data_IF_985641137346
#
_entry.id   IF_985641137346
#
_cell.length_a   1.000
_cell.length_b   1.000
_cell.length_c   1.000
_cell.angle_alpha   90.00
_cell.angle_beta   90.00
_cell.angle_gamma   90.00
#
_symmetry.space_group_name_H-M   'P 1'
#
loop_
_entity.id
_entity.type
_entity.pdbx_description
1 polymer ?
#
# COMPACT_ATOMS: atom_id res chain seq x y z
N UNK A 1 -31.46 12.74 26.38
CA UNK A 1 -32.20 12.90 25.38
C UNK A 1 -31.98 14.73 25.32
N UNK A 2 -32.46 15.75 25.77
CA UNK A 2 -32.18 17.06 26.01
C UNK A 2 -31.16 17.66 25.00
N UNK A 3 -29.57 17.61 25.52
CA UNK A 3 -28.42 17.57 25.09
C UNK A 3 -28.18 17.40 23.84
N UNK A 4 -28.67 15.90 23.24
CA UNK A 4 -28.67 15.33 21.49
C UNK A 4 -29.31 16.70 21.04
N UNK A 5 -30.67 16.97 21.47
CA UNK A 5 -31.53 17.65 20.45
C UNK A 5 -31.05 19.09 20.52
N UNK A 6 -30.20 19.80 21.27
CA UNK A 6 -30.01 20.72 21.48
C UNK A 6 -28.53 21.22 20.55
N UNK A 7 -27.46 19.92 20.70
CA UNK A 7 -26.56 19.91 19.49
C UNK A 7 -26.92 19.53 18.09
N UNK A 8 -28.32 19.12 17.59
CA UNK A 8 -29.13 18.76 16.16
C UNK A 8 -29.34 20.25 15.66
N UNK A 9 -29.89 20.97 17.20
CA UNK A 9 -30.64 22.02 16.82
C UNK A 9 -29.14 23.11 16.08
N UNK A 10 -28.56 23.53 17.41
CA UNK A 10 -27.31 24.83 17.14
C UNK A 10 -26.35 23.92 15.66
N UNK A 11 -26.08 22.31 15.17
CA UNK A 11 -25.71 21.81 13.58
C UNK A 11 -26.36 22.69 12.44
N UNK A 12 -27.67 22.62 12.74
CA UNK A 12 -28.66 23.49 11.76
C UNK A 12 -28.20 24.74 11.76
N UNK A 13 -28.61 25.36 12.84
CA UNK A 13 -28.89 26.84 12.99
C UNK A 13 -27.44 27.18 12.49
N UNK A 14 -26.15 26.72 13.09
CA UNK A 14 -24.74 27.25 11.98
C UNK A 14 -24.78 27.15 10.89
N UNK A 15 -25.29 26.08 9.85
CA UNK A 15 -25.24 25.62 8.57
C UNK A 15 -23.75 25.12 8.86
N UNK A 16 -23.37 23.97 9.78
CA UNK A 16 -22.03 23.38 9.64
C UNK A 16 -22.39 22.01 9.45
N UNK A 17 -23.51 21.23 9.41
CA UNK A 17 -24.12 20.33 9.23
C UNK A 17 -23.57 19.37 7.62
N UNK A 18 -23.54 20.25 6.98
CA UNK A 18 -22.95 19.70 5.46
C UNK A 18 -21.73 19.88 5.52
N UNK A 19 -20.81 20.74 5.60
CA UNK A 19 -19.51 20.68 5.60
C UNK A 19 -19.07 19.34 6.54
N UNK A 20 -19.44 19.29 7.74
CA UNK A 20 -19.27 18.25 8.92
C UNK A 20 -19.67 17.05 8.29
N UNK A 21 -21.02 16.46 7.24
CA UNK A 21 -20.66 15.25 6.75
C UNK A 21 -20.33 15.06 5.76
N UNK A 22 -19.72 16.25 4.91
CA UNK A 22 -18.42 15.80 3.95
C UNK A 22 -17.46 15.43 4.61
N UNK A 23 -16.93 16.14 5.96
CA UNK A 23 -15.72 15.95 6.40
C UNK A 23 -15.72 14.28 7.20
N UNK A 24 -16.72 14.19 7.57
CA UNK A 24 -17.13 12.56 8.51
C UNK A 24 -16.66 11.46 7.01
N UNK A 25 -17.84 12.00 5.96
CA UNK A 25 -17.24 10.65 4.65
C UNK A 25 -16.07 10.80 4.63
N UNK A 26 -15.18 10.93 4.39
CA UNK A 26 -13.79 10.71 4.14
C UNK A 26 -13.39 10.15 4.93
N UNK A 27 -13.86 10.23 6.59
CA UNK A 27 -13.10 9.35 7.38
C UNK A 27 -14.12 7.79 7.37
N UNK A 28 -12.77 6.91 6.98
CA UNK A 28 -13.09 5.27 6.66
C UNK A 28 -14.10 4.93 8.24
N UNK A 29 -14.37 3.62 8.00
CA UNK A 29 -14.53 2.61 9.18
C UNK A 29 -13.60 2.53 10.31
N UNK A 30 -13.12 3.68 11.07
CA UNK A 30 -12.08 3.75 12.05
C UNK A 30 -12.66 2.78 13.19
N UNK A 31 -13.72 2.67 13.63
CA UNK A 31 -13.99 1.70 14.67
C UNK A 31 -13.97 -0.23 13.93
N UNK A 32 -14.08 -0.22 13.15
CA UNK A 32 -13.53 -1.80 12.45
C UNK A 32 -12.33 -1.84 12.22
N UNK A 33 -11.47 -0.71 11.77
CA UNK A 33 -10.30 -0.82 11.88
C UNK A 33 -9.31 -1.05 12.86
N UNK A 34 -9.62 -0.27 14.33
CA UNK A 34 -9.44 -0.17 15.53
C UNK A 34 -9.29 -1.75 15.95
N UNK A 35 -10.87 -2.38 16.03
CA UNK A 35 -11.04 -3.84 16.56
C UNK A 35 -9.92 -4.67 15.65
N UNK A 36 -9.58 -4.41 14.33
CA UNK A 36 -8.55 -5.59 13.73
C UNK A 36 -7.57 -4.90 14.20
N UNK A 37 -6.87 -3.73 14.75
CA UNK A 37 -5.72 -3.13 14.92
C UNK A 37 -5.43 -4.09 16.42
N UNK A 38 -6.19 -4.11 17.51
CA UNK A 38 -6.30 -4.73 18.36
C UNK A 38 -6.46 -6.57 18.72
N UNK A 39 -6.44 -6.93 17.50
CA UNK A 39 -6.42 -8.26 16.88
C UNK A 39 -5.40 -8.84 16.21
N UNK A 40 -4.44 -7.52 16.02
CA UNK A 40 -3.13 -7.75 15.07
C UNK A 40 -3.64 -8.34 13.95
N UNK A 41 -4.48 -8.18 13.24
CA UNK A 41 -5.16 -8.51 12.06
C UNK A 41 -5.40 -7.55 10.90
N UNK A 42 -5.03 -6.10 11.64
CA UNK A 42 -5.26 -5.16 10.54
C UNK A 42 -4.04 -5.05 9.37
N UNK A 43 -5.16 -4.67 8.22
CA UNK A 43 -4.31 -5.05 6.94
C UNK A 43 -3.44 -3.27 6.89
N UNK A 44 -2.39 -3.23 5.51
CA UNK A 44 -1.76 -2.54 5.58
C UNK A 44 -2.88 -1.21 4.80
N UNK A 45 -3.67 -1.72 4.26
CA UNK A 45 -4.96 -0.49 3.62
C UNK A 45 -5.56 0.07 4.83
N UNK A 46 -5.46 -0.63 5.85
CA UNK A 46 -6.62 -0.62 6.97
C UNK A 46 -5.72 0.69 7.57
N UNK A 47 -4.56 0.61 8.60
CA UNK A 47 -3.70 1.66 8.89
C UNK A 47 -3.29 2.79 7.90
N UNK A 48 -3.19 3.00 6.26
CA UNK A 48 -3.49 3.86 5.61
C UNK A 48 -4.82 4.89 6.07
N UNK A 49 -5.99 3.92 5.92
CA UNK A 49 -7.57 4.76 6.32
C UNK A 49 -7.46 5.18 8.05
N UNK A 50 -6.80 4.43 8.57
CA UNK A 50 -6.63 4.89 9.83
C UNK A 50 -5.67 6.20 9.99
N UNK A 51 -4.32 6.54 9.86
CA UNK A 51 -3.89 7.64 8.81
C UNK A 51 -4.68 8.57 8.61
N UNK A 52 -5.33 8.53 7.83
CA UNK A 52 -6.09 9.57 7.23
C UNK A 52 -7.37 10.06 7.83
N UNK A 53 -8.21 9.19 8.35
CA UNK A 53 -9.23 9.37 9.58
C UNK A 53 -8.46 10.15 10.29
N UNK A 54 -7.46 9.72 11.28
CA UNK A 54 -6.78 10.96 12.37
C UNK A 54 -6.12 12.18 11.94
N UNK A 55 -5.76 12.49 10.44
CA UNK A 55 -5.54 13.58 9.56
C UNK A 55 -6.53 14.44 9.49
N UNK A 56 -7.73 13.92 9.25
CA UNK A 56 -8.99 14.55 9.24
C UNK A 56 -9.27 15.65 10.53
N UNK A 57 -9.17 14.56 12.08
CA UNK A 57 -9.43 15.38 13.30
C UNK A 57 -9.36 16.72 13.24
N UNK A 58 -8.20 17.44 12.48
CA UNK A 58 -8.16 18.98 12.91
C UNK A 58 -9.33 19.94 12.35
N UNK A 59 -9.10 19.22 11.06
CA UNK A 59 -9.96 20.11 10.26
C UNK A 59 -11.95 19.75 10.76
N UNK A 60 -11.86 18.77 11.22
CA UNK A 60 -13.49 18.55 12.07
C UNK A 60 -13.42 18.98 13.15
N UNK A 61 -12.09 19.17 14.43
CA UNK A 61 -12.34 20.20 15.50
C UNK A 61 -12.61 21.78 15.09
N UNK A 62 -12.16 22.19 14.01
CA UNK A 62 -12.18 23.45 13.70
C UNK A 62 -13.74 23.82 13.26
N UNK A 63 -14.24 22.84 12.53
CA UNK A 63 -16.04 22.88 12.17
C UNK A 63 -16.44 22.93 13.36
N UNK A 64 -16.66 22.02 14.13
CA UNK A 64 -17.14 21.67 15.38
C UNK A 64 -17.07 23.13 16.76
N UNK A 65 -15.89 23.33 16.60
CA UNK A 65 -15.47 24.38 17.76
C UNK A 65 -16.54 26.05 17.61
N UNK A 66 -16.55 26.14 16.24
CA UNK A 66 -17.92 27.18 16.14
C UNK A 66 -19.37 27.25 16.56
N UNK A 67 -19.41 25.85 16.95
CA UNK A 67 -21.21 25.41 16.97
C UNK A 67 -20.87 25.67 18.89
N UNK A 68 -21.43 26.28 19.36
CA UNK A 68 -21.97 26.25 20.88
C UNK A 68 -22.88 24.98 20.81
N UNK A 69 -21.85 24.66 21.51
CA UNK A 69 -23.00 22.93 22.37
C UNK A 69 -21.97 22.02 23.21
N UNK A 70 -22.34 21.94 24.51
CA UNK A 70 -22.18 21.39 25.16
C UNK A 70 -21.81 19.54 25.20
N UNK A 71 -22.41 19.13 24.24
CA UNK A 71 -22.26 17.82 23.82
C UNK A 71 -21.21 17.60 22.69
N UNK A 72 -21.46 18.57 21.85
CA UNK A 72 -20.19 18.63 20.96
C UNK A 72 -18.42 18.74 21.32
N UNK A 73 -18.79 20.01 22.50
CA UNK A 73 -17.57 20.21 23.08
C UNK A 73 -17.07 18.77 23.85
N UNK A 74 -18.02 18.18 24.38
CA UNK A 74 -17.24 16.94 25.00
C UNK A 74 -17.03 15.56 24.17
N UNK A 75 -17.77 16.22 23.20
CA UNK A 75 -17.40 14.95 21.89
C UNK A 75 -16.36 15.20 21.59
N UNK A 76 -15.40 16.50 21.20
CA UNK A 76 -14.13 17.33 20.68
C UNK A 76 -12.95 16.60 21.91
N UNK A 77 -13.32 16.88 23.20
CA UNK A 77 -12.82 16.50 24.20
C UNK A 77 -12.01 14.60 24.25
N UNK A 78 -13.41 14.28 23.61
CA UNK A 78 -13.13 12.58 23.55
C UNK A 78 -12.28 12.32 22.47
N UNK A 79 -12.66 13.28 20.93
CA UNK A 79 -11.48 13.17 19.96
C UNK A 79 -10.39 13.19 19.80
N UNK A 80 -9.88 13.72 20.89
CA UNK A 80 -8.41 13.75 20.93
C UNK A 80 -7.79 14.32 19.65
N UNK A 81 -6.76 14.33 19.81
CA UNK A 81 -6.11 15.31 18.73
C UNK A 81 -4.43 14.59 17.80
N UNK A 82 -4.27 13.78 18.38
CA UNK A 82 -3.82 12.28 17.48
C UNK A 82 -2.49 12.52 16.62
N UNK A 83 -2.10 13.44 16.90
CA UNK A 83 -1.47 14.61 15.86
C UNK A 83 0.02 14.03 15.54
N UNK A 84 0.70 13.25 16.86
CA UNK A 84 1.83 12.31 16.94
C UNK A 84 1.48 10.86 16.12
N UNK A 85 0.35 10.16 16.36
CA UNK A 85 0.44 8.75 15.61
C UNK A 85 -0.50 9.01 14.42
N UNK A 86 -1.00 10.35 13.51
CA UNK A 86 -1.21 10.39 12.69
C UNK A 86 0.19 10.74 11.64
N UNK A 87 1.61 11.48 12.04
CA UNK A 87 2.55 12.14 11.24
C UNK A 87 3.36 10.10 11.40
N UNK A 88 3.33 9.70 12.41
CA UNK A 88 3.81 8.33 12.63
C UNK A 88 3.10 7.42 11.48
N UNK A 89 2.21 7.21 11.67
CA UNK A 89 1.72 6.24 10.25
C UNK A 89 1.77 6.70 8.90
N UNK A 90 2.21 8.18 8.79
CA UNK A 90 2.72 8.95 7.43
C UNK A 90 4.10 9.38 7.27
N UNK A 91 4.81 8.82 8.28
CA UNK A 91 6.26 8.51 7.81
C UNK A 91 6.47 7.23 7.59
N UNK A 92 5.56 6.26 8.20
CA UNK A 92 5.73 5.05 7.98
C UNK A 92 5.31 4.16 7.06
N UNK A 93 4.39 4.49 6.47
CA UNK A 93 3.02 3.77 5.59
C UNK A 93 3.81 4.61 3.78
N UNK A 94 3.57 3.67 3.14
CA UNK A 94 3.75 3.66 1.72
C UNK A 94 2.10 5.26 1.50
N UNK A 95 2.05 5.81 0.62
CA UNK A 95 0.76 6.80 0.72
C UNK A 95 -0.11 5.94 0.19
N UNK A 96 0.14 5.39 -0.69
CA UNK A 96 -0.62 4.01 -1.48
C UNK A 96 -0.32 2.37 -0.70
N UNK A 97 -0.31 1.97 -0.11
CA UNK A 97 0.00 0.56 0.45
C UNK A 97 -1.03 -0.46 -0.38
N UNK A 98 0.12 -1.92 -0.59
CA UNK A 98 -0.79 -2.81 -1.04
C UNK A 98 -1.96 -3.54 -0.47
N UNK A 99 -2.96 -4.15 -0.63
CA UNK A 99 -4.18 -4.77 0.10
C UNK A 99 -3.30 -5.54 1.12
N UNK A 100 -2.21 -6.32 0.92
CA UNK A 100 -1.48 -7.68 1.73
C UNK A 100 0.05 -7.25 2.15
N UNK A 101 0.01 -7.65 3.24
CA UNK A 101 1.51 -7.50 3.62
C UNK A 101 2.66 -8.19 2.92
N UNK A 102 2.72 -9.07 2.39
CA UNK A 102 3.36 -10.08 1.94
C UNK A 102 3.34 -9.49 0.08
N UNK A 103 3.13 -8.44 -0.32
CA UNK A 103 3.43 -7.86 -1.46
C UNK A 103 4.13 -7.07 -1.69
N UNK A 104 5.26 -6.87 -0.08
CA UNK A 104 6.20 -5.37 -0.13
C UNK A 104 5.72 -4.14 -0.11
N UNK A 105 6.56 -2.89 -0.48
CA UNK A 105 6.13 -1.60 -0.43
C UNK A 105 4.56 -0.93 0.32
N UNK A 106 4.63 -1.67 1.89
CA UNK A 106 3.88 -0.94 2.35
C UNK A 106 4.62 0.05 3.23
N UNK A 107 5.95 -0.23 3.75
CA UNK A 107 6.50 0.80 4.55
C UNK A 107 7.25 1.95 3.34
N UNK A 108 7.03 3.18 4.37
CA UNK A 108 7.87 4.31 3.15
C UNK A 108 9.48 4.35 2.51
N UNK A 109 9.91 5.00 1.84
CA UNK A 109 11.29 5.23 1.64
C UNK A 109 11.32 5.86 2.96
N UNK A 110 12.88 5.70 2.93
CA UNK A 110 13.50 6.95 4.07
C UNK A 110 13.18 6.29 5.74
N UNK A 111 11.98 5.36 6.04
CA UNK A 111 11.56 5.38 7.28
C UNK A 111 12.62 4.41 8.08
N UNK A 112 12.93 2.73 7.25
CA UNK A 112 13.75 2.14 7.92
C UNK A 112 15.32 1.88 7.20
N UNK A 113 16.23 2.59 7.25
CA UNK A 113 17.62 2.43 6.49
C UNK A 113 18.00 0.70 6.03
N UNK A 114 18.11 0.11 6.94
CA UNK A 114 18.07 -1.49 6.45
C UNK A 114 17.34 -2.28 5.49
N UNK A 115 16.34 -1.25 5.32
CA UNK A 115 14.85 -2.03 4.61
C UNK A 115 15.29 -1.41 3.43
N UNK A 116 15.77 0.04 3.57
CA UNK A 116 16.06 0.83 2.11
C UNK A 116 17.62 0.54 1.53
N UNK A 117 18.35 0.07 2.39
CA UNK A 117 19.59 -0.87 1.39
C UNK A 117 19.41 -2.25 1.09
N UNK A 118 18.27 -3.13 1.65
CA UNK A 118 17.99 -4.64 0.94
C UNK A 118 16.89 -4.05 -0.26
N UNK A 119 16.24 -3.43 -0.41
CA UNK A 119 15.70 -2.57 -1.53
C UNK A 119 16.66 -2.61 -2.83
N UNK A 120 17.38 -1.14 -2.42
CA UNK A 120 18.58 -1.17 -3.06
C UNK A 120 19.25 -2.10 -4.00
N UNK A 121 19.97 -3.17 -2.99
CA UNK A 121 20.36 -4.54 -3.19
C UNK A 121 19.33 -5.25 -4.28
N UNK A 122 18.21 -5.58 -3.86
CA UNK A 122 17.32 -6.14 -4.82
C UNK A 122 17.10 -5.51 -6.41
N UNK A 123 17.02 -3.83 -6.04
CA UNK A 123 17.06 -3.37 -7.20
C UNK A 123 18.07 -3.44 -8.38
N UNK A 124 19.18 -3.18 -7.94
CA UNK A 124 20.31 -3.30 -8.41
C UNK A 124 20.60 -4.53 -9.07
N UNK A 125 20.17 -5.74 -8.62
CA UNK A 125 19.72 -7.01 -9.02
C UNK A 125 19.11 -7.01 -10.61
N UNK A 126 18.04 -6.48 -10.37
CA UNK A 126 17.13 -6.45 -11.68
C UNK A 126 17.56 -5.62 -12.31
N UNK A 127 18.43 -4.82 -12.04
CA UNK A 127 19.14 -3.64 -13.12
C UNK A 127 20.11 -4.70 -13.83
N UNK A 128 20.57 -5.44 -12.75
CA UNK A 128 21.76 -6.56 -13.48
C UNK A 128 21.03 -7.58 -14.73
N UNK A 129 20.27 -7.82 -13.85
CA UNK A 129 19.22 -8.49 -15.20
C UNK A 129 18.60 -8.38 -16.33
N UNK A 130 18.29 -7.36 -16.46
CA UNK A 130 18.24 -6.32 -17.66
C UNK A 130 19.22 -6.33 -18.46
N UNK A 131 20.08 -5.91 -18.02
CA UNK A 131 21.08 -5.36 -18.86
C UNK A 131 21.94 -6.72 -19.42
N UNK A 132 21.72 -7.90 -18.55
CA UNK A 132 21.97 -8.92 -18.94
C UNK A 132 21.34 -9.64 -20.23
N UNK A 133 20.01 -9.26 -20.18
CA UNK A 133 19.18 -9.80 -21.15
C UNK A 133 19.43 -9.01 -22.62
N UNK A 134 19.64 -7.73 -22.69
CA UNK A 134 19.76 -7.13 -23.70
C UNK A 134 21.09 -7.02 -24.00
N UNK A 135 22.07 -8.03 -23.43
CA UNK A 135 23.69 -7.97 -24.06
C UNK A 135 23.46 -9.27 -24.42
N UNK A 136 22.68 -10.60 -23.97
CA UNK A 136 22.56 -11.53 -24.54
C UNK A 136 21.88 -11.68 -25.96
N UNK A 137 20.45 -10.66 -25.78
CA UNK A 137 19.70 -10.59 -27.13
C UNK A 137 20.38 -10.08 -28.39
N UNK A 138 21.34 -8.72 -27.74
CA UNK A 138 21.90 -7.93 -28.75
C UNK A 138 23.48 -8.93 -29.59
N UNK A 139 24.02 -9.69 -28.79
CA UNK A 139 24.95 -10.85 -28.79
C UNK A 139 24.62 -12.44 -29.94
N UNK A 140 23.23 -12.65 -29.59
CA UNK A 140 22.80 -14.10 -29.93
C UNK A 140 21.84 -13.17 -31.13
N UNK A 141 21.26 -12.14 -31.14
CA UNK A 141 20.04 -11.42 -32.55
C UNK A 141 18.97 -12.68 -32.03
N UNK A 142 18.78 -13.03 -30.53
CA UNK A 142 17.41 -13.96 -30.60
C UNK A 142 16.31 -12.64 -29.72
N UNK A 143 15.48 -12.05 -30.82
CA UNK A 143 14.58 -10.94 -30.10
C UNK A 143 13.96 -11.40 -28.96
N UNK A 144 13.43 -13.16 -29.01
CA UNK A 144 12.61 -13.66 -28.15
C UNK A 144 13.01 -14.01 -26.98
N UNK A 145 14.47 -13.34 -26.41
CA UNK A 145 15.42 -14.22 -25.36
C UNK A 145 15.14 -13.06 -24.18
N UNK A 146 14.25 -13.83 -22.70
CA UNK A 146 14.09 -12.89 -21.64
C UNK A 146 14.81 -13.80 -20.50
N UNK A 147 15.19 -13.25 -19.64
CA UNK A 147 16.25 -13.90 -18.42
C UNK A 147 15.03 -13.97 -17.51
N UNK A 148 14.65 -15.43 -17.30
CA UNK A 148 13.37 -15.43 -16.28
C UNK A 148 14.34 -16.19 -14.94
N UNK A 149 13.44 -15.89 -14.18
CA UNK A 149 13.75 -16.75 -12.44
C UNK A 149 12.65 -17.31 -12.02
N UNK A 150 12.63 -18.64 -11.62
CA UNK A 150 11.61 -19.91 -10.90
C UNK A 150 12.24 -20.70 -9.54
N UNK A 151 11.50 -20.23 -8.56
CA UNK A 151 11.84 -20.91 -7.28
C UNK A 151 12.60 -21.82 -6.82
N UNK A 152 12.81 -23.37 -8.44
CA UNK A 152 13.36 -24.30 -8.20
C UNK A 152 14.51 -24.44 -8.76
N UNK A 153 14.87 -23.78 -9.81
CA UNK A 153 15.86 -23.74 -10.55
C UNK A 153 16.82 -22.40 -10.74
N UNK A 154 16.03 -21.36 -10.33
CA UNK A 154 16.87 -19.95 -10.06
C UNK A 154 16.76 -19.31 -11.38
N UNK A 155 17.39 -18.58 -11.88
CA UNK A 155 17.44 -17.82 -13.09
C UNK A 155 17.80 -18.86 -14.51
N UNK A 156 17.50 -18.43 -15.03
CA UNK A 156 17.48 -19.16 -16.72
C UNK A 156 17.26 -18.22 -17.77
N UNK A 157 17.61 -18.29 -19.23
CA UNK A 157 17.60 -17.74 -20.36
C UNK A 157 16.82 -18.62 -20.60
N UNK A 158 15.28 -18.01 -21.20
CA UNK A 158 14.29 -18.31 -21.91
C UNK A 158 14.53 -17.69 -23.43
N UNK A 159 14.35 -19.07 -24.40
CA UNK A 159 14.47 -18.40 -25.77
C UNK A 159 12.68 -19.57 -26.46
N UNK A 160 12.53 -18.40 -27.21
CA UNK A 160 11.18 -19.46 -28.09
C UNK A 160 11.91 -20.56 -28.59
N UNK A 161 10.54 -21.62 -28.83
CA UNK A 161 11.14 -23.25 -29.17
C UNK A 161 11.68 -22.96 -30.93
N UNK A 162 11.00 -21.52 -31.36
CA UNK A 162 11.39 -21.84 -33.06
C UNK A 162 12.65 -21.21 -33.51
N UNK A 163 13.34 -20.30 -31.79
CA UNK A 163 14.82 -19.65 -32.28
C UNK A 163 15.94 -20.80 -31.69
N UNK A 164 14.98 -22.01 -30.74
CA UNK A 164 16.17 -22.66 -29.99
C UNK A 164 17.68 -23.27 -30.56
N UNK A 165 16.93 -23.36 -32.16
CA UNK A 165 18.16 -23.55 -33.01
C UNK A 165 19.18 -22.80 -32.98
N UNK A 166 18.94 -21.37 -32.66
CA UNK A 166 19.94 -20.17 -32.69
C UNK A 166 20.65 -19.83 -31.39
N UNK A 167 20.15 -20.66 -30.89
CA UNK A 167 20.76 -20.25 -29.08
C UNK A 167 22.50 -20.74 -28.88
N UNK A 168 23.27 -19.75 -28.88
CA UNK A 168 25.35 -20.23 -28.54
C UNK A 168 25.18 -21.29 -28.28
N UNK A 169 26.40 -21.83 -28.28
CA UNK A 169 26.83 -22.86 -27.99
C UNK A 169 27.25 -22.88 -26.61
N UNK A 170 28.10 -22.28 -26.28
CA UNK A 170 27.83 -21.87 -24.44
C UNK A 170 26.72 -21.84 -23.96
N UNK A 171 25.47 -22.13 -24.14
CA UNK A 171 24.33 -22.19 -23.65
C UNK A 171 24.53 -23.29 -22.82
N UNK A 172 23.93 -23.79 -21.26
CA UNK A 172 23.58 -25.04 -20.87
C UNK A 172 21.87 -25.05 -21.20
N UNK A 173 21.85 -25.99 -22.32
CA UNK A 173 20.64 -26.96 -22.19
C UNK A 173 19.82 -27.63 -21.02
N UNK A 174 19.10 -26.60 -20.14
CA UNK A 174 18.45 -26.93 -19.09
C UNK A 174 17.08 -27.59 -19.57
N UNK A 175 16.42 -29.01 -19.48
CA UNK A 175 14.94 -29.51 -19.57
C UNK A 175 14.24 -29.32 -18.40
N UNK A 176 13.16 -28.22 -18.23
CA UNK A 176 12.65 -28.26 -16.71
C UNK A 176 11.21 -29.41 -17.42
N UNK A 177 10.78 -30.38 -16.70
CA UNK A 177 9.61 -31.44 -16.87
C UNK A 177 8.46 -30.78 -17.09
N UNK A 178 8.50 -29.53 -16.24
CA UNK A 178 7.42 -28.96 -15.78
C UNK A 178 6.40 -28.31 -16.73
N UNK A 179 6.08 -29.02 -18.02
CA UNK A 179 4.96 -28.98 -18.76
C UNK A 179 3.58 -29.33 -18.26
N UNK A 180 2.90 -28.35 -17.10
CA UNK A 180 2.10 -28.34 -16.51
C UNK A 180 0.71 -27.59 -17.43
N UNK A 181 0.78 -29.04 -18.72
CA UNK A 181 -0.58 -29.01 -19.05
C UNK A 181 -1.90 -28.16 -18.21
N UNK A 182 -1.92 -27.01 -18.76
CA UNK A 182 -3.44 -26.30 -17.78
C UNK A 182 -3.96 -26.04 -19.36
N UNK A 183 -5.10 -27.72 -19.56
CA UNK A 183 -6.27 -27.27 -19.57
C UNK A 183 -7.46 -26.78 -18.97
N UNK A 184 -7.96 -25.70 -19.00
CA UNK A 184 -8.67 -25.17 -18.58
C UNK A 184 -9.97 -25.12 -19.65
N UNK A 185 -11.18 -25.84 -19.01
CA UNK A 185 -12.52 -26.11 -19.97
C UNK A 185 -12.92 -25.85 -21.37
#
# INVERSE_FOLDING_TARGET
>A
MQLRQQAIAALMDSGQHAPLREALRAIGDLERILARVALRSARPRDLATLRDGLQAAPALRALLQAVDSPQLASLLDALGEHAGTAAHLQTTLHAQPPALLRDGGVIAPGFDAELDELRLLSTDADRFLSELEARERAASGIATLRVAYNRVHGYYIEISKGQADKAPVHYTRRHDRERRRTLHH
#
